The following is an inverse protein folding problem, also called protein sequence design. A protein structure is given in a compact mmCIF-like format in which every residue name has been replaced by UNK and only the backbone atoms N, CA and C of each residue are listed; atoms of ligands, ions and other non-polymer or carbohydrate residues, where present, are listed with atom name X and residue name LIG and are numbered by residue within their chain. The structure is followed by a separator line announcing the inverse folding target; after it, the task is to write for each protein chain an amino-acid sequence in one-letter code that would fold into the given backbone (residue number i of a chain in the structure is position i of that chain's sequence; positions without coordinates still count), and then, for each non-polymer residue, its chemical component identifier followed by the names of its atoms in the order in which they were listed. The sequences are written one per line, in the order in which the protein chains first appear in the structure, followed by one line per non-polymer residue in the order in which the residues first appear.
data_IF_795001854261
#
_entry.id   IF_795001854261
#
_cell.length_a   1.000
_cell.length_b   1.000
_cell.length_c   1.000
_cell.angle_alpha   90.00
_cell.angle_beta   90.00
_cell.angle_gamma   90.00
#
_symmetry.space_group_name_H-M   'P 1'
#
loop_
_entity.id
_entity.type
_entity.pdbx_description
1 polymer ?
#
# COMPACT_ATOMS: atom_id res chain seq x y z
N UNK A 1 -14.45 4.66 9.12
CA UNK A 1 -13.76 4.50 7.57
C UNK A 1 -14.56 4.69 6.49
N UNK A 2 -14.26 6.09 5.40
CA UNK A 2 -14.83 6.30 4.22
C UNK A 2 -14.61 5.77 3.26
N UNK A 3 -15.10 4.46 2.78
CA UNK A 3 -14.62 3.13 1.47
C UNK A 3 -14.56 4.13 0.54
N UNK A 4 -15.38 5.13 0.01
CA UNK A 4 -15.27 6.14 -1.05
C UNK A 4 -13.84 7.16 -1.55
N UNK A 5 -13.31 7.50 -0.35
CA UNK A 5 -12.35 7.83 -0.13
C UNK A 5 -10.94 7.28 -0.32
N UNK A 6 -11.04 5.59 -0.16
CA UNK A 6 -9.96 4.91 -0.53
C UNK A 6 -9.37 4.81 -1.87
N UNK A 7 -8.20 5.36 -2.20
CA UNK A 7 -7.89 5.08 -4.05
C UNK A 7 -6.66 4.53 -4.02
N UNK A 8 -6.30 3.40 -4.96
CA UNK A 8 -5.11 3.14 -5.34
C UNK A 8 -5.36 2.34 -7.22
N UNK A 9 -4.20 2.53 -7.72
CA UNK A 9 -3.97 2.29 -9.13
C UNK A 9 -2.95 1.23 -9.13
N UNK A 10 -2.63 0.49 -10.14
CA UNK A 10 -1.28 -0.26 -10.03
C UNK A 10 -0.66 0.08 -11.33
N UNK A 11 -0.66 1.28 -11.06
CA UNK A 11 -0.15 2.14 -12.36
C UNK A 11 0.13 4.07 -12.03
N UNK A 12 1.17 4.38 -12.78
CA UNK A 12 1.30 6.02 -12.75
C UNK A 12 1.89 6.48 -11.26
N UNK A 13 1.69 7.13 -10.80
CA UNK A 13 1.87 7.48 -9.40
C UNK A 13 1.67 7.20 -8.14
N UNK A 14 0.75 5.90 -8.54
CA UNK A 14 0.30 5.04 -7.05
C UNK A 14 1.03 3.24 -7.17
N UNK A 15 1.71 3.88 -8.29
CA UNK A 15 2.74 2.00 -8.55
C UNK A 15 3.31 2.55 -9.86
N UNK A 16 4.73 2.68 -8.80
CA UNK A 16 6.07 2.80 -10.26
C UNK A 16 6.98 2.43 -9.83
N UNK A 17 8.22 1.96 -11.18
CA UNK A 17 9.36 1.61 -10.28
C UNK A 17 10.62 3.23 -9.70
N UNK A 18 11.01 3.23 -8.78
CA UNK A 18 11.53 3.88 -8.44
C UNK A 18 13.17 3.88 -8.61
N UNK A 19 13.51 2.95 -8.22
CA UNK A 19 14.63 2.56 -8.57
C UNK A 19 15.44 1.32 -9.00
N UNK A 20 16.00 0.54 -9.61
CA UNK A 20 16.33 -0.93 -9.76
C UNK A 20 16.17 -1.45 -8.71
N UNK A 21 15.15 -2.63 -8.90
CA UNK A 21 14.38 -3.44 -8.03
C UNK A 21 13.53 -2.86 -6.59
N UNK A 22 13.12 -1.79 -6.91
CA UNK A 22 12.88 -0.57 -5.74
C UNK A 22 11.35 0.05 -6.25
N UNK A 23 10.12 -0.80 -5.77
CA UNK A 23 9.00 -0.51 -6.30
C UNK A 23 8.34 0.95 -5.29
N UNK A 24 7.58 1.28 -5.21
CA UNK A 24 7.22 2.33 -4.45
C UNK A 24 5.86 2.38 -4.79
N UNK A 25 4.41 1.79 -4.17
CA UNK A 25 3.48 1.55 -3.78
C UNK A 25 2.59 2.70 -3.05
N UNK A 26 1.54 3.40 -3.15
CA UNK A 26 0.99 4.36 -2.71
C UNK A 26 -0.97 4.44 -2.46
N UNK A 27 -1.03 4.49 -1.66
CA UNK A 27 -2.57 4.49 -1.33
C UNK A 27 -3.11 5.99 -1.01
N UNK A 28 -4.42 6.57 -1.27
CA UNK A 28 -4.58 7.71 -0.43
C UNK A 28 -5.76 7.38 0.17
N UNK A 29 -6.42 7.61 1.09
CA UNK A 29 -7.62 7.70 2.16
C UNK A 29 -8.29 9.45 2.50
N UNK A 30 -9.41 9.14 3.21
CA UNK A 30 -9.95 10.24 3.50
C UNK A 30 -8.84 10.68 4.84
N UNK A 31 -8.19 11.92 4.83
CA UNK A 31 -7.91 12.35 5.85
C UNK A 31 -8.05 12.21 7.25
N UNK A 32 -7.01 11.55 7.97
CA UNK A 32 -7.47 11.63 9.77
C UNK A 32 -8.19 10.07 9.62
N UNK A 33 -8.48 9.67 8.88
CA UNK A 33 -10.20 8.41 8.70
C UNK A 33 -9.00 7.06 9.07
N UNK A 34 -7.81 6.92 8.94
CA UNK A 34 -6.98 5.75 9.04
C UNK A 34 -5.98 5.61 9.79
N UNK A 35 -5.85 4.92 10.76
CA UNK A 35 -4.41 5.22 11.78
C UNK A 35 -3.43 4.21 11.45
N UNK A 36 -3.54 2.78 10.48
CA UNK A 36 -2.20 2.33 10.23
C UNK A 36 -2.64 1.48 8.74
N UNK A 37 -1.70 1.23 8.07
CA UNK A 37 -2.21 0.42 6.65
C UNK A 37 -0.81 -0.17 6.57
N UNK A 38 -0.80 -1.76 6.18
CA UNK A 38 -0.28 -2.80 6.00
C UNK A 38 -0.39 -3.25 4.36
N UNK A 39 1.22 -3.03 3.65
CA UNK A 39 0.95 -3.59 2.77
C UNK A 39 1.34 -4.97 2.87
N UNK A 40 0.08 -6.42 2.62
CA UNK A 40 0.69 -7.55 2.09
C UNK A 40 1.19 -8.01 0.92
N UNK A 41 2.25 -8.07 0.69
CA UNK A 41 3.05 -8.46 -0.95
C UNK A 41 3.92 -9.52 -1.09
N UNK A 42 4.33 -10.05 -1.73
CA UNK A 42 4.92 -11.32 -2.52
C UNK A 42 5.04 -11.61 -4.19
N UNK A 43 5.22 -12.37 -4.91
CA UNK A 43 5.44 -13.03 -5.33
C UNK A 43 4.15 -14.12 -5.96
N UNK A 44 3.31 -13.56 -7.18
CA UNK A 44 1.71 -14.04 -7.59
C UNK A 44 1.78 -15.71 -7.69
N UNK A 45 2.63 -16.25 -7.52
CA UNK A 45 2.75 -17.70 -7.12
C UNK A 45 3.03 -18.55 -6.08
N UNK A 46 3.50 -17.24 -4.86
CA UNK A 46 3.53 -17.41 -3.83
C UNK A 46 2.77 -17.20 -2.54
N UNK A 47 2.41 -15.85 -2.89
CA UNK A 47 1.26 -15.10 -2.15
C UNK A 47 -0.18 -15.76 -2.13
N UNK A 48 -0.62 -16.20 -1.01
CA UNK A 48 -2.08 -17.01 -0.91
C UNK A 48 -2.65 -16.00 0.38
N UNK A 49 -3.75 -15.84 0.38
CA UNK A 49 -4.69 -14.85 1.17
C UNK A 49 -4.43 -15.73 2.75
N UNK A 50 -4.21 -16.80 2.95
CA UNK A 50 -3.50 -17.57 4.53
C UNK A 50 -2.18 -17.59 4.42
N UNK A 51 -1.29 -17.36 3.80
CA UNK A 51 0.24 -16.89 3.49
C UNK A 51 0.95 -15.55 2.97
N UNK A 52 0.59 -14.46 3.56
CA UNK A 52 1.16 -13.88 2.81
C UNK A 52 2.97 -14.05 2.71
N UNK A 53 3.98 -13.86 1.83
CA UNK A 53 5.19 -13.45 2.06
C UNK A 53 5.91 -12.37 2.85
N UNK A 54 5.61 -11.26 2.90
CA UNK A 54 5.71 -10.55 2.91
C UNK A 54 5.02 -9.19 3.77
N UNK A 55 5.13 -8.44 4.68
CA UNK A 55 3.97 -7.47 5.39
C UNK A 55 5.16 -6.15 5.83
N UNK A 56 4.61 -5.26 5.50
CA UNK A 56 5.23 -4.02 5.70
C UNK A 56 4.25 -2.76 5.83
N UNK A 57 4.80 -2.00 6.80
CA UNK A 57 3.91 -0.81 7.35
C UNK A 57 4.30 0.45 6.50
N UNK A 58 2.69 0.90 5.61
CA UNK A 58 3.03 2.26 4.95
C UNK A 58 3.10 3.46 5.67
N UNK A 59 4.08 4.24 5.52
CA UNK A 59 4.00 5.44 6.16
C UNK A 59 3.05 6.71 5.36
N UNK A 60 2.40 7.54 6.01
CA UNK A 60 1.89 8.38 5.71
C UNK A 60 2.86 9.66 5.18
N UNK A 61 2.96 9.71 4.33
CA UNK A 61 4.22 10.75 3.50
C UNK A 61 3.86 12.16 3.36
N UNK A 62 2.87 12.81 3.28
CA UNK A 62 1.58 13.92 3.62
C UNK A 62 0.36 13.64 3.61
N UNK A 63 -0.53 14.78 3.89
CA UNK A 63 -1.60 14.97 3.93
C UNK A 63 -2.32 16.34 3.15
N UNK A 64 -3.00 16.33 2.49
CA UNK A 64 -3.76 17.64 2.02
C UNK A 64 -4.68 18.08 2.90
N UNK A 65 -6.00 18.81 1.85
CA UNK A 65 -7.00 19.46 2.60
C UNK A 65 -8.00 18.26 3.03
N UNK A 66 -8.17 16.83 2.02
CA UNK A 66 -9.27 16.49 2.20
C UNK A 66 -8.60 14.52 2.46
N UNK A 67 -7.38 14.36 1.72
CA UNK A 67 -6.73 13.02 2.10
C UNK A 67 -5.51 13.26 1.94
N UNK A 68 -5.19 11.67 2.78
CA UNK A 68 -3.94 11.30 3.53
C UNK A 68 -3.30 10.36 2.27
N UNK A 69 -1.69 10.55 2.10
CA UNK A 69 -1.10 10.02 1.26
C UNK A 69 -0.32 8.95 2.16
N UNK A 70 -0.49 7.79 1.45
CA UNK A 70 0.53 6.71 2.36
C UNK A 70 1.28 6.01 1.52
N UNK A 71 2.48 5.43 1.56
CA UNK A 71 3.82 4.84 0.77
C UNK A 71 4.38 3.91 1.46
N UNK A 72 5.23 3.10 0.51
CA UNK A 72 5.58 1.76 1.04
C UNK A 72 6.70 1.53 -0.03
N UNK A 73 7.95 1.49 -0.18
CA UNK A 73 9.25 0.91 -0.74
C UNK A 73 9.55 -0.35 -0.56
N UNK A 74 9.26 -1.51 -1.65
CA UNK A 74 9.66 -2.87 -1.48
C UNK A 74 10.15 -3.00 -2.70
N UNK A 75 10.77 -4.54 -2.17
CA UNK A 75 11.69 -5.21 -3.11
C UNK A 75 11.15 -6.72 -3.59
N UNK A 76 11.17 -7.39 -4.48
CA UNK A 76 10.74 -8.62 -5.25
C UNK A 76 11.74 -9.37 -5.49
N UNK A 77 11.86 -10.71 -5.24
CA UNK A 77 12.85 -11.45 -5.97
C UNK A 77 12.79 -11.54 -7.63
N UNK A 78 11.74 -11.75 -8.17
CA UNK A 78 11.09 -12.80 -9.52
C UNK A 78 11.01 -10.83 -10.09
N UNK A 79 10.71 -9.57 -10.07
CA UNK A 79 10.09 -8.87 -10.44
C UNK A 79 8.86 -8.77 -11.43
N UNK A 80 7.75 -9.68 -10.29
CA UNK A 80 6.49 -9.44 -10.37
C UNK A 80 5.76 -9.21 -8.14
N UNK A 81 5.16 -9.03 -8.63
CA UNK A 81 4.58 -8.42 -7.62
C UNK A 81 2.81 -8.61 -7.66
N UNK A 82 2.06 -9.35 -6.23
CA UNK A 82 1.10 -9.30 -5.65
C UNK A 82 1.12 -8.79 -4.92
N UNK A 83 -0.25 -7.67 -4.04
CA UNK A 83 -0.16 -6.91 -2.93
C UNK A 83 -1.84 -6.49 -2.71
N UNK A 84 -2.11 -7.24 -0.99
CA UNK A 84 -3.26 -6.36 -0.73
C UNK A 84 -2.63 -4.96 0.20
N UNK A 85 -4.25 -4.67 0.19
CA UNK A 85 -3.98 -3.32 1.74
C UNK A 85 -4.87 -3.84 2.92
N UNK A 86 -4.43 -3.89 3.97
CA UNK A 86 -4.89 -3.95 5.20
C UNK A 86 -5.02 -2.86 5.85
N UNK A 87 -6.01 -1.92 6.49
CA UNK A 87 -6.40 -0.80 6.55
C UNK A 87 -6.93 -0.93 8.00
N UNK A 88 -6.21 -0.20 9.05
CA UNK A 88 -7.08 -0.23 10.52
C UNK A 88 -7.78 1.19 10.38
N UNK A 89 -8.78 1.83 10.76
CA UNK A 89 -9.34 2.91 11.10
C UNK A 89 -9.05 3.32 12.62
N UNK A 90 -9.24 4.34 12.34
CA UNK A 90 -9.30 4.96 13.70
C UNK A 90 -10.26 4.93 14.89
N UNK A 91 -11.27 4.43 14.70
CA UNK A 91 -12.64 3.77 15.29
C UNK A 91 -12.27 2.31 16.21
N UNK A 92 -11.61 1.54 15.68
CA UNK A 92 -11.06 0.20 16.14
C UNK A 92 -11.47 -1.08 14.81
#
# INVERSE_FOLDING_TARGET
MELSAIYHRTESEYAYLYKDKKLHIRIRTKKGDIESINLHYGDPFIFMEEFYQDTKEMVKITSGTLFDHWQVEVSVDFARIQYLFELRDTEG
#
